data_IF_037097312938
#
_entry.id   IF_037097312938
#
_cell.length_a   1.000
_cell.length_b   1.000
_cell.length_c   1.000
_cell.angle_alpha   90.00
_cell.angle_beta   90.00
_cell.angle_gamma   90.00
#
_symmetry.space_group_name_H-M   'P 1'
#
loop_
_entity.id
_entity.type
_entity.pdbx_description
1 polymer ?
#
# COMPACT_ATOMS: atom_id res chain seq x y z
N UNK A 1 -15.62 -21.94 23.88
CA UNK A 1 -16.70 -21.09 22.95
C UNK A 1 -15.62 -19.45 22.96
N UNK A 2 -14.99 -19.01 21.96
CA UNK A 2 -14.30 -17.74 22.08
C UNK A 2 -15.62 -16.71 21.26
N UNK A 3 -16.50 -16.28 22.01
CA UNK A 3 -17.59 -15.22 21.36
C UNK A 3 -16.17 -13.85 20.72
N UNK A 4 -17.00 -13.48 19.68
CA UNK A 4 -16.48 -12.22 19.04
C UNK A 4 -17.34 -11.29 18.96
N UNK A 5 -17.09 -9.70 19.71
CA UNK A 5 -17.82 -8.82 19.24
C UNK A 5 -17.16 -7.44 17.91
N UNK A 6 -18.52 -7.27 17.56
CA UNK A 6 -18.33 -5.97 16.89
C UNK A 6 -18.45 -5.17 17.47
N UNK A 7 -17.86 -3.35 16.76
CA UNK A 7 -18.34 -2.58 17.00
C UNK A 7 -18.20 -1.79 15.89
N UNK A 8 -19.09 -0.59 16.33
CA UNK A 8 -18.52 0.70 15.21
C UNK A 8 -17.25 1.76 15.75
N UNK A 9 -16.30 1.70 14.82
CA UNK A 9 -15.79 2.67 15.60
C UNK A 9 -16.01 4.04 15.50
N UNK A 10 -16.12 4.80 16.58
CA UNK A 10 -16.88 6.34 16.56
C UNK A 10 -15.60 7.25 16.94
N UNK A 11 -14.85 7.73 16.07
CA UNK A 11 -13.37 8.33 16.31
C UNK A 11 -14.10 9.80 16.71
N UNK A 12 -12.93 10.67 17.50
CA UNK A 12 -12.85 11.53 17.91
C UNK A 12 -12.27 13.08 16.71
N UNK A 13 -12.63 14.08 16.58
CA UNK A 13 -11.96 14.59 15.09
C UNK A 13 -10.87 14.77 15.12
N UNK A 14 -10.23 15.00 16.18
CA UNK A 14 -8.67 14.57 15.77
C UNK A 14 -7.81 13.33 15.49
N UNK A 15 -8.94 12.18 15.83
CA UNK A 15 -8.32 10.49 15.05
C UNK A 15 -9.43 10.63 13.83
N UNK A 16 -10.71 11.53 13.45
CA UNK A 16 -10.85 11.66 11.70
C UNK A 16 -9.75 12.54 11.28
N UNK A 17 -8.94 13.08 11.37
CA UNK A 17 -8.12 13.92 11.06
C UNK A 17 -7.01 13.05 10.88
N UNK A 18 -6.20 12.22 11.65
CA UNK A 18 -5.05 10.87 11.42
C UNK A 18 -5.62 10.07 10.58
N UNK A 19 -6.96 9.69 10.68
CA UNK A 19 -7.42 8.79 9.51
C UNK A 19 -7.21 8.91 8.27
N UNK A 20 -7.75 10.34 8.16
CA UNK A 20 -7.73 10.68 6.66
C UNK A 20 -6.25 11.13 5.95
N UNK A 21 -5.46 11.30 6.77
CA UNK A 21 -4.07 11.65 6.32
C UNK A 21 -3.54 10.65 6.16
N UNK A 22 -4.02 8.99 7.02
CA UNK A 22 -3.09 8.35 6.42
C UNK A 22 -3.83 7.58 5.34
N UNK A 23 -5.16 7.39 4.93
CA UNK A 23 -5.97 7.10 4.03
C UNK A 23 -4.95 7.75 2.80
N UNK A 24 -4.62 9.05 2.75
CA UNK A 24 -4.14 9.64 1.95
C UNK A 24 -2.87 9.18 1.46
N UNK A 25 -1.99 9.12 2.10
CA UNK A 25 -0.63 8.56 2.31
C UNK A 25 -0.20 7.26 1.88
N UNK A 26 -1.21 6.50 2.07
CA UNK A 26 -1.63 4.64 1.68
C UNK A 26 -2.06 5.10 0.65
N UNK A 27 -2.68 5.58 -0.04
CA UNK A 27 -3.44 5.66 -1.63
C UNK A 27 -2.07 6.48 -2.54
N UNK A 28 -1.14 7.49 -1.59
CA UNK A 28 -0.05 7.85 -2.52
C UNK A 28 0.82 6.86 -2.32
N UNK A 29 1.32 6.39 -1.74
CA UNK A 29 2.11 4.69 -1.65
C UNK A 29 1.63 3.66 -2.95
N UNK A 30 0.12 3.57 -2.98
CA UNK A 30 -0.24 2.67 -3.61
C UNK A 30 -0.03 2.94 -5.09
N UNK A 31 -0.36 4.57 -5.39
CA UNK A 31 -0.31 4.66 -6.34
C UNK A 31 1.09 5.00 -7.17
N UNK A 32 2.58 4.84 -6.30
CA UNK A 32 3.75 5.33 -6.51
C UNK A 32 4.69 3.84 -6.85
N UNK A 33 3.89 3.24 -6.41
CA UNK A 33 4.66 1.51 -6.33
C UNK A 33 3.81 1.25 -7.69
N UNK A 34 2.08 1.33 -7.78
CA UNK A 34 1.75 0.98 -9.35
C UNK A 34 2.73 1.67 -10.57
N UNK A 35 3.01 3.09 -10.16
CA UNK A 35 3.73 4.02 -11.49
C UNK A 35 5.10 3.28 -11.98
N UNK A 36 5.58 3.29 -10.41
CA UNK A 36 6.79 2.33 -10.64
C UNK A 36 6.77 0.95 -11.94
N UNK A 37 5.86 -0.02 -11.37
CA UNK A 37 5.87 -1.15 -12.01
C UNK A 37 5.79 -0.90 -13.55
N UNK A 38 4.79 0.00 -13.99
CA UNK A 38 4.68 0.41 -15.01
C UNK A 38 5.49 1.20 -15.92
N UNK A 39 6.74 2.13 -15.08
CA UNK A 39 7.60 2.88 -15.65
C UNK A 39 8.90 2.31 -15.87
N UNK A 40 9.29 1.04 -14.79
CA UNK A 40 10.15 -0.05 -14.65
C UNK A 40 10.17 -0.68 -16.03
N UNK A 41 8.89 -1.34 -16.35
CA UNK A 41 8.83 -1.69 -17.42
C UNK A 41 8.60 -1.64 -18.70
N UNK A 42 7.69 -0.08 -18.90
CA UNK A 42 8.13 0.62 -20.20
C UNK A 42 9.25 1.06 -20.66
N UNK A 43 10.28 1.61 -19.66
CA UNK A 43 11.39 1.81 -19.85
C UNK A 43 12.84 0.35 -20.46
N UNK A 44 12.79 -0.16 -19.29
CA UNK A 44 13.54 -1.28 -19.28
C UNK A 44 12.85 -2.86 -19.64
N UNK A 45 12.22 -3.01 -19.86
CA UNK A 45 11.51 -4.27 -19.74
C UNK A 45 11.34 -5.22 -18.43
N UNK A 46 11.79 -4.35 -17.64
CA UNK A 46 11.68 -5.31 -16.12
C UNK A 46 10.55 -4.88 -15.04
N UNK A 47 10.13 -6.39 -14.41
CA UNK A 47 9.21 -6.39 -13.74
C UNK A 47 9.23 -6.56 -12.18
N UNK A 48 8.73 -5.07 -11.91
CA UNK A 48 8.92 -4.83 -10.37
C UNK A 48 8.01 -5.64 -9.75
N UNK A 49 8.77 -6.67 -8.54
CA UNK A 49 7.58 -7.69 -7.68
C UNK A 49 7.22 -6.67 -6.42
N UNK A 50 6.34 -7.48 -5.63
CA UNK A 50 6.20 -7.39 -4.32
C UNK A 50 7.95 -7.19 -3.83
N UNK A 51 8.41 -8.18 -3.44
CA UNK A 51 9.41 -7.80 -2.49
C UNK A 51 10.41 -6.69 -3.07
N UNK A 52 10.62 -6.54 -4.11
CA UNK A 52 11.64 -5.31 -4.36
C UNK A 52 10.82 -3.87 -3.63
N UNK A 53 9.69 -3.42 -3.63
CA UNK A 53 8.76 -2.30 -3.22
C UNK A 53 8.66 -2.63 -1.55
N UNK A 54 8.51 -3.61 -1.22
CA UNK A 54 8.74 -3.51 0.37
C UNK A 54 9.93 -3.48 0.95
N UNK A 55 10.73 -3.62 0.40
CA UNK A 55 12.21 -3.17 0.50
C UNK A 55 12.38 -1.72 0.53
N UNK A 56 12.23 -1.42 -0.53
CA UNK A 56 12.08 0.21 -1.02
C UNK A 56 11.17 0.79 -0.01
N UNK A 57 10.20 0.37 0.59
CA UNK A 57 9.73 0.77 1.62
C UNK A 57 10.24 1.10 2.87
N UNK A 58 11.22 0.56 3.19
CA UNK A 58 12.01 0.71 4.71
C UNK A 58 12.92 1.74 4.61
N UNK A 59 13.56 2.14 2.97
CA UNK A 59 14.44 3.31 3.15
C UNK A 59 13.47 4.41 3.17
N UNK A 60 12.24 4.68 2.21
CA UNK A 60 11.46 5.76 2.18
C UNK A 60 11.15 6.13 3.54
N UNK A 61 10.55 4.95 4.31
CA UNK A 61 10.26 5.26 5.85
C UNK A 61 11.12 5.63 6.80
N UNK A 62 12.61 5.49 6.12
CA UNK A 62 13.04 5.95 6.85
C UNK A 62 13.88 7.60 7.17
N UNK A 63 14.13 7.52 5.36
CA UNK A 63 14.01 9.13 4.79
C UNK A 63 13.05 9.93 5.22
N UNK A 64 11.55 9.76 5.51
CA UNK A 64 10.33 10.27 5.50
C UNK A 64 9.79 10.42 6.40
N UNK A 65 10.28 10.33 7.82
CA UNK A 65 9.73 10.42 9.26
C UNK A 65 8.27 10.53 9.14
N UNK A 66 8.35 12.39 8.93
CA UNK A 66 7.01 13.06 8.82
C UNK A 66 6.02 12.66 8.31
N UNK A 67 5.90 11.52 6.81
CA UNK A 67 5.54 11.45 5.96
C UNK A 67 5.24 9.82 6.16
N UNK A 68 5.77 9.02 5.04
CA UNK A 68 5.31 7.47 5.36
C UNK A 68 5.88 6.79 6.20
N UNK A 69 6.99 7.46 7.27
CA UNK A 69 7.24 7.05 8.50
C UNK A 69 6.81 6.82 10.11
N UNK A 70 5.98 7.80 9.69
CA UNK A 70 4.35 8.28 10.42
C UNK A 70 3.53 7.19 10.79
N UNK A 71 3.57 6.02 9.46
CA UNK A 71 2.96 5.14 9.57
C UNK A 71 3.14 3.62 9.94
N UNK A 72 2.16 2.69 10.15
CA UNK A 72 2.66 1.46 10.67
C UNK A 72 3.35 0.92 9.48
N UNK A 73 4.53 -0.06 9.73
CA UNK A 73 5.00 -0.20 8.75
C UNK A 73 4.07 -1.43 8.15
N UNK A 74 3.50 -2.16 8.92
CA UNK A 74 2.44 -3.62 8.47
C UNK A 74 1.24 -3.04 8.00
N UNK A 75 0.79 -1.89 8.27
CA UNK A 75 -0.52 -1.09 7.61
C UNK A 75 -0.04 -0.95 5.79
N UNK A 76 1.25 -0.32 5.94
CA UNK A 76 1.67 0.04 4.33
C UNK A 76 2.17 -1.60 3.55
N UNK A 77 2.50 -2.36 4.48
CA UNK A 77 2.77 -3.94 3.58
C UNK A 77 1.78 -4.26 3.00
N UNK A 78 0.27 -4.10 4.05
CA UNK A 78 -0.95 -4.50 3.94
C UNK A 78 -1.70 -3.78 2.14
N UNK A 79 -1.09 -2.69 2.31
CA UNK A 79 -1.56 -1.45 1.31
C UNK A 79 -0.58 -1.82 -0.52
N UNK A 80 0.47 -2.60 0.26
CA UNK A 80 1.46 -3.29 -1.33
C UNK A 80 0.91 -4.12 -1.24
N UNK A 81 0.68 -5.41 -1.03
CA UNK A 81 0.23 -6.90 -0.64
C UNK A 81 -1.56 -6.25 -1.53
N UNK A 82 -1.79 -5.44 -1.57
CA UNK A 82 -3.23 -5.06 -2.21
C UNK A 82 -3.15 -5.07 -3.85
N UNK A 83 -2.41 -3.94 -3.71
CA UNK A 83 -1.50 -3.72 -5.16
C UNK A 83 -1.43 -5.04 -5.82
N UNK A 84 -0.43 -6.10 -5.03
CA UNK A 84 0.36 -7.00 -5.61
C UNK A 84 -0.81 -7.97 -6.16
N UNK A 85 -2.24 -8.21 -5.51
CA UNK A 85 -3.14 -9.13 -5.34
C UNK A 85 -4.51 -8.47 -6.42
N UNK A 86 -4.30 -7.15 -6.67
CA UNK A 86 -5.36 -6.59 -7.81
C UNK A 86 -4.14 -6.70 -9.36
N UNK A 87 -2.86 -6.42 -9.40
CA UNK A 87 -2.27 -6.25 -10.32
C UNK A 87 -2.12 -7.63 -10.94
N UNK A 88 -1.74 -8.73 -9.92
CA UNK A 88 -1.76 -10.31 -10.48
C UNK A 88 -3.06 -10.67 -11.34
N UNK A 89 -4.47 -10.35 -10.70
CA UNK A 89 -5.51 -10.63 -10.88
C UNK A 89 -5.98 -9.80 -12.44
N UNK A 90 -5.71 -8.91 -12.91
CA UNK A 90 -5.72 -8.12 -13.67
C UNK A 90 -5.30 -9.06 -14.92
N UNK A 91 -3.98 -9.33 -14.82
CA UNK A 91 -2.98 -10.06 -15.64
C UNK A 91 -3.29 -11.26 -15.58
N UNK A 92 -4.08 -12.06 -14.88
CA UNK A 92 -4.71 -13.60 -14.87
C UNK A 92 -6.13 -13.39 -15.79
N UNK A 93 -6.64 -12.31 -15.56
CA UNK A 93 -8.04 -12.09 -16.53
C UNK A 93 -7.96 -11.74 -18.13
N UNK A 94 -6.29 -10.86 -18.23
CA UNK A 94 -6.38 -10.61 -19.65
C UNK A 94 -6.13 -11.82 -20.45
N UNK A 95 -5.10 -12.73 -19.61
CA UNK A 95 -4.85 -14.32 -20.04
C UNK A 95 -6.11 -15.07 -20.29
N UNK A 96 -7.09 -15.15 -19.61
CA UNK A 96 -8.10 -16.01 -20.16
C UNK A 96 -8.77 -15.52 -21.03
N UNK A 97 -8.99 -13.95 -21.70
CA UNK A 97 -9.80 -13.67 -22.41
C UNK A 97 -10.78 -12.81 -21.79
#
# INVERSE_FOLDING_TARGET
MRRSFRFLLRPTSRQTVALTAMLEDHRALYNAALQERREEYRMRRVSVRYGDQSAQLTEIRRADLEGQGRWSFSSQQATLRRLNRAFAAFFRRVKAG
#
